data_IF_759480355427
#
_entry.id   IF_759480355427
#
_cell.length_a   1.000
_cell.length_b   1.000
_cell.length_c   1.000
_cell.angle_alpha   90.00
_cell.angle_beta   90.00
_cell.angle_gamma   90.00
#
_symmetry.space_group_name_H-M   'P 1'
#
loop_
_entity.id
_entity.type
_entity.pdbx_description
1 polymer ?
#
# COMPACT_ATOMS: atom_id res chain seq x y z
N UNK A 1 31.69 -3.82 -30.66
CA UNK A 1 30.57 -4.45 -29.38
C UNK A 1 29.80 -3.95 -29.11
N UNK A 2 28.84 -3.68 -29.26
CA UNK A 2 27.24 -3.31 -28.22
C UNK A 2 27.59 -3.53 -27.18
N UNK A 3 28.11 -2.91 -26.03
CA UNK A 3 27.71 -2.54 -24.61
C UNK A 3 26.23 -3.34 -23.91
N UNK A 4 25.94 -2.90 -24.54
CA UNK A 4 23.95 -3.10 -24.49
C UNK A 4 23.83 -4.54 -24.70
N UNK A 5 24.44 -5.33 -25.17
CA UNK A 5 23.93 -6.45 -25.79
C UNK A 5 24.68 -7.63 -24.87
N UNK A 6 25.76 -7.17 -24.29
CA UNK A 6 26.59 -7.93 -23.30
C UNK A 6 26.40 -8.08 -22.18
N UNK A 7 26.06 -7.07 -21.64
CA UNK A 7 25.61 -6.09 -20.13
C UNK A 7 23.57 -6.58 -19.88
N UNK A 8 23.29 -6.58 -21.18
CA UNK A 8 21.84 -7.20 -20.96
C UNK A 8 21.63 -8.16 -19.92
N UNK A 9 22.36 -9.97 -20.10
CA UNK A 9 21.35 -10.50 -20.02
C UNK A 9 22.05 -11.04 -18.63
N UNK A 10 22.66 -10.08 -17.76
CA UNK A 10 22.91 -9.50 -16.53
C UNK A 10 21.88 -8.50 -15.82
N UNK A 11 21.35 -7.69 -16.78
CA UNK A 11 20.87 -6.95 -16.02
C UNK A 11 18.97 -7.38 -15.89
N UNK A 12 18.38 -8.15 -16.94
CA UNK A 12 17.50 -9.22 -16.28
C UNK A 12 16.84 -9.89 -15.48
N UNK A 13 18.07 -11.04 -14.72
CA UNK A 13 17.83 -11.48 -13.50
C UNK A 13 17.75 -10.49 -12.71
N UNK A 14 18.28 -9.38 -12.54
CA UNK A 14 18.87 -8.59 -11.26
C UNK A 14 17.52 -7.57 -10.87
N UNK A 15 16.98 -7.21 -12.01
CA UNK A 15 15.78 -6.26 -12.01
C UNK A 15 14.40 -7.57 -11.63
N UNK A 16 14.82 -8.74 -12.70
CA UNK A 16 13.48 -9.52 -12.02
C UNK A 16 13.66 -9.80 -10.53
N UNK A 17 14.81 -10.03 -9.86
CA UNK A 17 14.40 -9.87 -8.27
C UNK A 17 13.90 -8.93 -7.27
N UNK A 18 13.78 -7.68 -8.26
CA UNK A 18 13.24 -6.37 -7.60
C UNK A 18 11.90 -6.49 -7.61
N UNK A 19 11.17 -7.00 -8.60
CA UNK A 19 9.60 -6.79 -9.03
C UNK A 19 9.22 -7.37 -7.57
N UNK A 20 9.34 -8.53 -7.04
CA UNK A 20 8.47 -8.75 -5.81
C UNK A 20 8.55 -8.03 -4.86
N UNK A 21 9.93 -7.24 -4.33
CA UNK A 21 10.36 -7.02 -3.32
C UNK A 21 9.11 -5.44 -3.87
N UNK A 22 9.41 -4.52 -4.70
CA UNK A 22 8.70 -3.38 -5.21
C UNK A 22 7.18 -3.59 -4.52
N UNK A 23 6.73 -5.02 -5.00
CA UNK A 23 5.50 -5.90 -5.11
C UNK A 23 4.88 -5.82 -3.63
N UNK A 24 5.78 -5.75 -3.00
CA UNK A 24 5.39 -5.66 -1.18
C UNK A 24 5.45 -4.55 -0.83
N UNK A 25 6.20 -3.54 -0.96
CA UNK A 25 6.49 -2.57 -0.31
C UNK A 25 5.48 -1.73 -0.87
N UNK A 26 4.85 -1.63 -2.49
CA UNK A 26 3.70 -0.86 -2.76
C UNK A 26 2.31 -1.56 -1.93
N UNK A 27 2.13 -2.78 -1.82
CA UNK A 27 1.22 -3.47 -1.29
C UNK A 27 1.08 -2.67 0.30
N UNK A 28 2.37 -2.91 1.23
CA UNK A 28 2.19 -2.43 2.75
C UNK A 28 2.04 -0.93 2.70
N UNK A 29 2.84 0.05 1.85
CA UNK A 29 2.54 1.53 1.87
C UNK A 29 0.45 1.66 1.55
N UNK A 30 0.39 0.71 0.88
CA UNK A 30 -1.42 1.44 0.52
C UNK A 30 -2.12 0.88 1.61
N UNK A 31 -1.58 -0.60 2.45
CA UNK A 31 -2.15 -0.77 3.34
C UNK A 31 -2.19 0.50 4.04
N UNK A 32 -0.70 0.55 4.98
CA UNK A 32 -0.55 1.77 5.80
C UNK A 32 -1.51 3.17 5.62
N UNK A 33 -1.05 3.85 4.07
CA UNK A 33 -2.44 4.80 3.84
C UNK A 33 -3.35 4.69 3.96
N UNK A 34 -3.90 3.48 3.23
CA UNK A 34 -5.64 3.17 4.07
C UNK A 34 -6.11 2.99 5.10
N UNK A 35 -4.74 2.51 6.49
CA UNK A 35 -5.33 2.95 7.90
C UNK A 35 -5.23 4.03 8.35
N UNK A 36 -3.84 5.02 8.46
CA UNK A 36 -4.17 6.33 8.32
C UNK A 36 -5.04 7.12 7.90
N UNK A 37 -5.65 6.97 7.07
CA UNK A 37 -6.96 8.15 6.12
C UNK A 37 -7.93 7.60 7.08
N UNK A 38 -8.54 6.25 7.08
CA UNK A 38 -9.50 5.82 8.36
C UNK A 38 -9.56 6.30 9.33
N UNK A 39 -8.46 6.22 9.91
CA UNK A 39 -7.82 6.77 11.33
C UNK A 39 -8.46 8.42 11.82
N UNK A 40 -7.76 9.27 10.58
CA UNK A 40 -7.83 10.62 10.40
C UNK A 40 -9.67 10.92 10.22
N UNK A 41 -9.99 10.42 9.48
CA UNK A 41 -11.55 10.47 8.97
C UNK A 41 -12.33 10.48 10.20
N UNK A 42 -12.01 9.30 11.05
CA UNK A 42 -12.76 8.89 12.43
C UNK A 42 -12.63 9.92 13.24
N UNK A 43 -11.35 10.03 13.62
CA UNK A 43 -10.89 11.28 14.22
C UNK A 43 -11.52 12.89 13.69
N UNK A 44 -11.76 13.39 12.19
CA UNK A 44 -12.60 14.37 11.78
C UNK A 44 -14.18 14.35 12.14
N UNK A 45 -14.42 13.44 12.15
CA UNK A 45 -16.25 13.14 12.28
C UNK A 45 -16.12 13.10 13.66
N UNK A 46 -15.25 12.70 14.79
CA UNK A 46 -15.79 12.81 16.30
C UNK A 46 -15.28 14.01 16.76
N UNK A 47 -14.57 15.11 15.97
CA UNK A 47 -14.41 16.49 16.31
C UNK A 47 -15.49 17.10 16.33
N UNK A 48 -16.10 16.92 14.75
CA UNK A 48 -17.42 17.22 14.47
C UNK A 48 -18.37 16.96 14.91
N UNK A 49 -18.41 16.43 16.11
CA UNK A 49 -19.55 15.67 16.68
C UNK A 49 -20.51 14.35 15.65
N UNK A 50 -19.95 14.26 14.65
CA UNK A 50 -20.69 13.78 13.80
C UNK A 50 -20.55 11.83 13.88
N UNK A 51 -21.58 10.93 14.17
CA UNK A 51 -21.84 9.73 14.24
C UNK A 51 -20.71 9.33 13.18
N UNK A 52 -20.21 8.38 13.57
CA UNK A 52 -18.73 7.41 12.40
C UNK A 52 -19.77 6.72 11.98
N UNK A 53 -19.63 6.18 10.58
CA UNK A 53 -20.25 5.95 9.66
C UNK A 53 -20.02 4.00 10.04
N UNK A 54 -21.30 3.25 10.27
CA UNK A 54 -21.23 1.86 10.31
C UNK A 54 -20.02 1.26 9.95
N UNK A 55 -19.79 1.61 8.28
CA UNK A 55 -18.87 1.09 7.42
C UNK A 55 -17.75 1.09 7.50
N UNK A 56 -17.08 2.74 8.36
CA UNK A 56 -15.70 3.12 8.67
C UNK A 56 -15.69 1.96 10.00
N UNK A 57 -16.25 2.11 11.01
CA UNK A 57 -16.15 0.62 12.17
C UNK A 57 -16.03 -0.46 11.94
N UNK A 58 -16.56 -0.57 10.84
CA UNK A 58 -16.38 -2.23 9.63
C UNK A 58 -15.17 -2.50 9.63
N UNK A 59 -14.92 -1.45 8.88
CA UNK A 59 -13.15 -0.99 8.38
C UNK A 59 -12.08 -1.33 9.14
N UNK A 60 -12.59 -0.45 10.80
CA UNK A 60 -11.21 -0.57 11.36
C UNK A 60 -11.37 -1.44 12.45
N UNK A 61 -12.71 -2.40 12.77
CA UNK A 61 -12.41 -3.65 13.47
C UNK A 61 -12.02 -4.45 12.64
N UNK A 62 -11.54 -4.50 11.41
CA UNK A 62 -10.99 -5.90 11.17
C UNK A 62 -12.83 -6.79 10.48
N UNK A 63 -13.69 -6.44 10.43
CA UNK A 63 -14.30 -7.64 10.45
C UNK A 63 -15.01 -7.38 9.04
N UNK A 64 -13.95 -7.81 7.90
CA UNK A 64 -14.00 -7.49 6.51
C UNK A 64 -14.97 -9.35 6.86
N UNK A 65 -16.14 -9.46 6.50
CA UNK A 65 -16.70 -10.93 6.16
C UNK A 65 -15.81 -11.02 4.78
#
# INVERSE_FOLDING_TARGET
MNMLSDVSPLLVPIVALLVPIAGVIAWAVVKVTRMNLLHETARHLSSNGQPIPPELLAEITGHKR
#
